data_IF_984120894633
#
_entry.id   IF_984120894633
#
_cell.length_a   1.000
_cell.length_b   1.000
_cell.length_c   1.000
_cell.angle_alpha   90.00
_cell.angle_beta   90.00
_cell.angle_gamma   90.00
#
_symmetry.space_group_name_H-M   'P 1'
#
loop_
_entity.id
_entity.type
_entity.pdbx_description
1 polymer ?
#
# COMPACT_ATOMS: atom_id res chain seq x y z
N UNK A 1 -10.73 -16.99 -20.66
CA UNK A 1 -10.70 -17.20 -19.35
C UNK A 1 -9.90 -16.44 -18.94
N UNK A 2 -9.93 -15.03 -18.29
CA UNK A 2 -9.14 -13.48 -17.41
C UNK A 2 -8.61 -14.49 -16.37
N UNK A 3 -7.40 -15.03 -16.59
CA UNK A 3 -6.49 -15.07 -15.27
C UNK A 3 -6.58 -13.95 -14.67
N UNK A 4 -7.33 -14.30 -13.47
CA UNK A 4 -7.27 -12.99 -12.24
C UNK A 4 -5.79 -12.57 -11.85
N UNK A 5 -5.46 -11.55 -12.24
CA UNK A 5 -3.97 -11.29 -11.94
C UNK A 5 -3.72 -11.56 -10.04
N UNK A 6 -3.26 -12.28 -9.64
CA UNK A 6 -2.62 -12.65 -7.89
C UNK A 6 -1.81 -11.12 -7.84
N UNK A 7 -2.67 -10.55 -6.60
CA UNK A 7 -2.03 -9.31 -6.12
C UNK A 7 -1.42 -9.06 -4.74
N UNK A 8 -0.25 -8.70 -4.28
CA UNK A 8 0.33 -8.59 -3.09
C UNK A 8 0.17 -7.30 -2.24
N UNK A 9 -0.14 -7.25 -1.37
CA UNK A 9 -0.90 -5.55 -0.77
C UNK A 9 0.45 -5.64 0.54
N UNK A 10 1.18 -4.73 0.03
CA UNK A 10 2.21 -4.29 1.02
C UNK A 10 1.82 -3.17 1.91
N UNK A 11 2.48 -2.74 2.60
CA UNK A 11 1.76 -2.15 4.05
C UNK A 11 3.37 -1.54 5.09
N UNK A 12 3.35 -0.65 4.93
CA UNK A 12 4.50 0.19 6.05
C UNK A 12 4.02 0.59 7.12
N UNK A 13 4.22 0.38 8.15
CA UNK A 13 3.63 1.22 9.43
C UNK A 13 4.69 1.38 10.40
N UNK A 14 3.99 2.24 11.61
CA UNK A 14 4.85 2.39 12.47
C UNK A 14 3.81 3.11 13.49
N UNK A 15 3.41 2.28 14.41
CA UNK A 15 2.95 3.41 15.79
C UNK A 15 1.24 3.97 14.95
N UNK A 16 0.76 3.07 14.15
CA UNK A 16 -0.56 3.06 13.84
C UNK A 16 -2.04 2.56 14.19
N UNK A 17 -1.89 2.10 15.72
CA UNK A 17 -2.89 0.79 15.82
C UNK A 17 -4.08 1.87 15.94
N UNK A 18 -4.09 2.88 15.62
CA UNK A 18 -5.86 3.63 15.12
C UNK A 18 -6.16 3.09 13.86
N UNK A 19 -5.31 3.31 12.99
CA UNK A 19 -5.32 2.94 11.95
C UNK A 19 -5.40 1.69 10.92
N UNK A 20 -4.40 0.93 11.42
CA UNK A 20 -4.02 -0.51 10.66
C UNK A 20 -5.07 -1.06 10.39
N UNK A 21 -5.92 -1.50 11.47
CA UNK A 21 -6.99 -2.56 11.10
C UNK A 21 -8.44 -1.84 10.14
N UNK A 22 -8.42 -0.77 9.76
CA UNK A 22 -9.00 -0.56 8.89
C UNK A 22 -8.57 -0.49 7.39
N UNK A 23 -7.10 -0.25 7.03
CA UNK A 23 -6.36 -0.75 6.20
C UNK A 23 -6.26 -1.46 5.66
N UNK A 24 -6.41 -2.52 6.87
CA UNK A 24 -6.18 -4.24 6.63
C UNK A 24 -7.38 -4.69 6.02
N UNK A 25 -8.72 -4.75 6.67
CA UNK A 25 -10.08 -4.54 6.33
C UNK A 25 -10.14 -4.29 5.02
N UNK A 26 -10.06 -3.07 4.93
CA UNK A 26 -9.85 -2.55 3.67
C UNK A 26 -9.37 -3.68 1.75
N UNK A 27 -8.42 -4.27 2.43
CA UNK A 27 -7.76 -4.92 1.17
C UNK A 27 -7.76 -6.50 1.68
N UNK A 28 -8.79 -6.89 2.24
CA UNK A 28 -9.20 -8.10 2.89
C UNK A 28 -8.93 -8.87 1.46
N UNK A 29 -9.73 -8.76 0.70
CA UNK A 29 -9.28 -9.01 -1.11
C UNK A 29 -8.35 -9.67 -1.81
N UNK A 30 -7.41 -9.49 -1.53
CA UNK A 30 -6.02 -9.36 -1.59
C UNK A 30 -5.68 -10.70 -1.41
N UNK A 31 -5.01 -11.80 -2.34
CA UNK A 31 -4.13 -13.42 -2.33
C UNK A 31 -2.90 -12.62 -1.10
N UNK A 32 -2.31 -11.84 -0.95
CA UNK A 32 -1.39 -11.99 -0.24
C UNK A 32 -0.80 -10.24 0.35
N UNK A 33 -1.06 -9.86 2.18
CA UNK A 33 -0.94 -8.83 2.61
C UNK A 33 0.49 -9.16 3.24
N UNK A 34 1.28 -8.32 3.14
CA UNK A 34 2.54 -8.21 3.79
C UNK A 34 2.04 -6.88 4.92
N UNK A 35 2.75 -6.88 6.12
CA UNK A 35 3.28 -5.55 6.64
C UNK A 35 4.30 -5.21 7.51
N UNK A 36 5.26 -4.11 7.31
CA UNK A 36 6.73 -4.06 7.53
C UNK A 36 6.49 -2.90 8.60
N UNK A 37 6.92 -2.91 10.08
CA UNK A 37 6.65 -2.04 11.24
C UNK A 37 7.74 -1.90 11.47
N UNK A 38 7.79 -0.37 11.59
CA UNK A 38 8.76 0.40 11.73
C UNK A 38 9.29 0.31 13.61
N UNK A 39 9.12 -0.73 14.53
CA UNK A 39 9.31 -1.26 15.75
C UNK A 39 8.33 -0.26 16.43
N UNK A 40 7.07 -0.55 16.52
CA UNK A 40 5.68 0.03 16.59
C UNK A 40 5.71 -0.33 18.48
N UNK A 41 5.65 1.02 19.19
CA UNK A 41 5.64 1.02 20.72
C UNK A 41 4.07 0.37 21.24
N UNK A 42 3.05 0.50 20.37
CA UNK A 42 1.40 0.76 20.76
C UNK A 42 0.68 -0.87 19.68
N UNK A 43 -0.52 -1.31 19.98
CA UNK A 43 -0.85 -2.34 19.84
C UNK A 43 -0.86 -2.42 18.16
N UNK A 44 -0.33 -1.77 17.28
CA UNK A 44 -0.42 -1.68 15.75
C UNK A 44 0.55 -3.33 15.23
N UNK A 45 1.32 -4.01 15.86
CA UNK A 45 1.65 -5.37 15.48
C UNK A 45 0.57 -6.45 15.91
N UNK A 46 0.66 -5.99 17.15
CA UNK A 46 -0.48 -7.29 17.59
C UNK A 46 -2.37 -6.94 16.67
N UNK A 47 -2.53 -6.15 16.59
CA UNK A 47 -3.78 -6.05 15.18
C UNK A 47 -3.22 -6.39 14.30
N UNK A 48 -2.04 -5.68 13.68
CA UNK A 48 -1.88 -6.11 12.09
C UNK A 48 -1.82 -8.08 11.84
N UNK A 49 -1.24 -8.88 12.86
CA UNK A 49 -1.00 -10.38 12.85
C UNK A 49 -2.91 -10.86 12.67
N UNK A 50 -3.65 -10.14 13.49
CA UNK A 50 -4.92 -11.45 13.53
C UNK A 50 -5.49 -10.73 11.85
N UNK A 51 -4.74 -10.26 10.77
CA UNK A 51 -4.88 -10.27 9.75
C UNK A 51 -4.02 -11.00 8.61
N UNK A 52 -3.08 -11.15 9.21
CA UNK A 52 -2.17 -11.98 8.13
C UNK A 52 -0.99 -12.30 8.93
N UNK A 53 -0.09 -13.71 8.72
CA UNK A 53 1.17 -13.86 9.59
C UNK A 53 2.20 -13.35 8.91
N UNK A 54 2.29 -12.60 7.70
CA UNK A 54 2.94 -12.05 7.20
C UNK A 54 3.63 -10.64 7.51
N UNK A 55 3.71 -10.58 9.27
CA UNK A 55 4.04 -9.32 9.90
C UNK A 55 5.45 -9.07 10.25
N UNK A 56 6.02 -8.21 9.65
CA UNK A 56 7.44 -8.17 9.68
C UNK A 56 8.50 -6.97 10.42
N UNK A 57 9.04 -6.63 11.84
CA UNK A 57 9.31 -5.97 12.33
C UNK A 57 11.35 -5.79 11.60
N UNK A 58 11.46 -4.42 11.03
CA UNK A 58 12.39 -3.73 10.53
C UNK A 58 12.43 -2.24 11.30
N UNK A 59 13.67 -2.03 11.39
CA UNK A 59 14.17 -0.71 12.09
C UNK A 59 14.07 -0.10 11.02
N UNK A 60 13.03 1.15 11.83
CA UNK A 60 13.59 2.44 10.33
C UNK A 60 14.65 3.15 9.93
N UNK A 61 14.81 3.28 8.45
CA UNK A 61 15.88 3.41 7.81
C UNK A 61 15.17 4.62 6.81
N UNK A 62 14.50 4.76 6.98
CA UNK A 62 14.06 5.74 5.66
C UNK A 62 12.77 4.90 4.35
N UNK A 63 11.98 6.30 4.53
CA UNK A 63 11.27 5.18 3.18
C UNK A 63 11.09 4.46 2.33
N UNK A 64 12.46 4.87 1.43
CA UNK A 64 12.72 4.02 0.59
C UNK A 64 13.60 2.86 0.94
N UNK A 65 13.93 2.49 2.02
CA UNK A 65 14.55 1.16 2.35
C UNK A 65 12.91 0.29 2.90
N UNK A 66 12.53 1.15 3.88
CA UNK A 66 11.33 -0.20 4.28
C UNK A 66 10.21 -0.52 3.10
N UNK A 67 10.35 0.55 1.98
CA UNK A 67 9.10 0.26 1.28
C UNK A 67 9.87 -0.73 -0.01
N UNK A 68 11.46 -0.60 0.09
CA UNK A 68 12.05 -1.00 -0.93
C UNK A 68 11.89 -2.79 -0.12
N UNK A 69 12.00 -2.98 1.34
CA UNK A 69 11.79 -4.17 1.95
C UNK A 69 10.37 -4.90 1.96
N UNK A 70 9.76 -3.62 1.77
CA UNK A 70 8.04 -4.81 1.35
C UNK A 70 8.10 -5.24 0.41
N UNK A 71 8.69 -4.53 -0.58
CA UNK A 71 8.47 -5.07 -2.48
C UNK A 71 9.03 -6.44 -2.23
N UNK A 72 9.96 -6.56 -1.64
CA UNK A 72 10.91 -7.78 -1.63
C UNK A 72 10.58 -8.87 -1.09
N UNK A 73 9.35 -8.51 0.22
CA UNK A 73 8.71 -9.65 0.27
C UNK A 73 7.57 -10.16 -0.56
N UNK A 74 7.09 -9.93 -1.27
CA UNK A 74 6.12 -9.71 -2.09
C UNK A 74 6.54 -10.81 -2.78
N UNK A 75 5.20 -11.78 -3.04
CA UNK A 75 5.67 -13.44 -3.91
C UNK A 75 5.06 -13.02 -5.29
N UNK A 76 3.92 -12.31 -5.28
CA UNK A 76 3.29 -12.47 -6.69
C UNK A 76 3.65 -10.97 -7.71
N UNK A 77 3.69 -10.84 -8.65
CA UNK A 77 4.49 -9.94 -9.69
C UNK A 77 3.38 -8.49 -9.34
N UNK A 78 1.76 -8.79 -9.18
CA UNK A 78 1.24 -7.13 -9.25
C UNK A 78 1.20 -6.77 -7.46
N UNK A 79 1.82 -5.59 -7.56
CA UNK A 79 2.03 -5.23 -6.04
C UNK A 79 1.29 -3.98 -5.89
N UNK A 80 0.46 -3.85 -4.61
CA UNK A 80 -0.74 -2.79 -4.32
C UNK A 80 0.25 -1.79 -3.10
N UNK A 81 0.91 -1.32 -3.08
CA UNK A 81 1.39 -0.43 -1.77
C UNK A 81 0.43 0.63 -1.28
N UNK A 82 0.33 0.70 -0.02
CA UNK A 82 -0.72 1.43 0.87
C UNK A 82 0.57 2.05 2.50
N UNK A 83 -0.13 2.80 2.80
CA UNK A 83 0.45 3.41 4.04
C UNK A 83 -0.49 3.11 4.98
N UNK A 84 -0.14 2.90 6.23
CA UNK A 84 -1.28 2.03 7.26
C UNK A 84 -2.29 3.17 7.88
N UNK A 85 -1.96 4.59 7.15
CA UNK A 85 -3.16 5.50 7.27
C UNK A 85 -4.42 5.68 6.12
N UNK A 86 -3.95 4.91 4.92
CA UNK A 86 -5.05 4.44 3.86
C UNK A 86 -5.82 3.31 3.90
N UNK A 87 -6.52 3.68 3.26
CA UNK A 87 -7.98 2.54 2.80
C UNK A 87 -8.55 2.47 1.25
N UNK A 88 -8.49 1.78 0.79
CA UNK A 88 -9.28 0.92 -0.35
C UNK A 88 -10.64 1.01 -0.45
N UNK A 89 -11.28 1.79 -0.68
CA UNK A 89 -13.05 1.73 -1.09
C UNK A 89 -13.23 0.67 -1.58
N UNK A 90 -14.73 -0.07 -1.86
CA UNK A 90 -15.43 -1.13 -2.29
C UNK A 90 -14.94 -0.69 -4.10
N UNK A 91 -15.10 0.28 -4.05
CA UNK A 91 -15.48 0.71 -5.93
C UNK A 91 -13.97 0.82 -6.72
N UNK A 92 -13.37 0.86 -5.93
CA UNK A 92 -11.77 0.59 -6.28
C UNK A 92 -10.89 -0.74 -6.07
N UNK A 93 -11.50 -1.47 -5.22
CA UNK A 93 -11.05 -2.06 -4.93
C UNK A 93 -11.95 -3.49 -6.42
N UNK A 94 -12.68 -3.14 -6.21
CA UNK A 94 -13.27 -3.88 -7.59
C UNK A 94 -13.09 -3.62 -8.83
N UNK A 95 -12.98 -2.39 -9.09
CA UNK A 95 -12.26 -1.66 -10.42
C UNK A 95 -10.41 -2.49 -10.75
N UNK A 96 -10.06 -2.69 -9.36
CA UNK A 96 -8.65 -3.08 -9.32
C UNK A 96 -8.31 -4.69 -10.25
N UNK A 97 -9.82 -5.19 -9.26
CA UNK A 97 -9.63 -6.97 -9.55
C UNK A 97 -10.43 -7.26 -10.55
N UNK A 98 -11.13 -6.39 -11.37
CA UNK A 98 -11.61 -6.65 -13.31
C UNK A 98 -10.69 -6.31 -13.64
N UNK A 99 -9.49 -5.31 -13.53
CA UNK A 99 -8.86 -4.29 -14.55
C UNK A 99 -7.90 -5.21 -15.28
N UNK A 100 -7.70 -4.56 -16.79
CA UNK A 100 -6.73 -5.72 -17.54
C UNK A 100 -5.41 -5.16 -17.30
N UNK A 101 -4.77 -5.12 -16.10
CA UNK A 101 -3.38 -5.22 -15.80
C UNK A 101 -2.54 -6.01 -17.04
N UNK A 102 -2.80 -6.34 -18.27
CA UNK A 102 -1.32 -6.75 -19.35
C UNK A 102 -1.38 -5.17 -20.19
N UNK A 103 -1.69 -4.11 -19.72
CA UNK A 103 -1.80 -3.06 -20.55
C UNK A 103 -0.86 -2.15 -20.57
N UNK A 104 0.20 -2.16 -18.96
CA UNK A 104 0.56 -1.42 -18.85
C UNK A 104 1.22 -1.91 -17.52
N UNK A 105 2.28 -1.20 -16.82
CA UNK A 105 3.20 -1.73 -15.96
C UNK A 105 3.05 -0.88 -14.67
N UNK A 106 2.14 -0.23 -14.51
CA UNK A 106 1.72 0.60 -12.57
C UNK A 106 0.92 1.30 -13.75
N UNK A 107 -0.10 1.71 -12.29
CA UNK A 107 -1.65 2.23 -12.21
C UNK A 107 -1.30 3.49 -11.08
N UNK A 108 -1.02 4.70 -11.55
CA UNK A 108 -1.67 5.95 -10.29
C UNK A 108 -3.17 5.72 -10.47
N UNK A 109 -3.11 5.88 -8.88
CA UNK A 109 -4.42 5.66 -8.06
C UNK A 109 -4.75 6.95 -7.18
N UNK A 110 -6.24 7.76 -7.88
CA UNK A 110 -6.49 8.96 -7.12
C UNK A 110 -6.43 8.73 -5.26
N UNK A 111 -6.20 9.49 -4.61
CA UNK A 111 -5.93 9.71 -3.23
C UNK A 111 -6.74 11.09 -3.01
N UNK A 112 -8.09 10.16 -2.18
CA UNK A 112 -8.74 11.34 -1.59
C UNK A 112 -8.15 11.39 -0.12
N UNK A 113 -7.74 12.91 0.35
CA UNK A 113 -7.51 13.25 1.65
C UNK A 113 -8.59 13.95 2.44
N UNK A 114 -8.50 13.31 3.68
CA UNK A 114 -9.51 13.62 4.50
C UNK A 114 -8.94 14.91 5.58
N UNK A 115 -9.36 15.93 6.16
CA UNK A 115 -9.19 16.61 7.36
C UNK A 115 -10.00 16.53 8.31
N UNK A 116 -9.90 16.32 9.82
CA UNK A 116 -11.29 16.20 10.94
C UNK A 116 -12.36 15.92 10.09
N UNK A 117 -12.20 14.61 9.00
CA UNK A 117 -13.26 13.86 8.47
C UNK A 117 -13.80 14.89 7.37
N UNK A 118 -13.37 15.84 7.14
CA UNK A 118 -13.75 16.63 5.56
C UNK A 118 -12.87 16.10 4.45
N UNK A 119 -13.24 16.03 3.21
CA UNK A 119 -12.50 15.47 2.11
C UNK A 119 -12.17 17.00 2.05
N UNK A 120 -10.91 17.01 1.61
CA UNK A 120 -10.16 18.79 0.79
C UNK A 120 -10.26 17.96 -0.45
N UNK A 121 -10.75 19.58 -0.73
CA UNK A 121 -10.36 19.71 -2.72
C UNK A 121 -9.44 20.29 -3.00
N UNK A 122 -9.55 21.49 -2.50
CA UNK A 122 -8.57 22.63 -2.30
C UNK A 122 -6.96 22.78 -2.25
N UNK A 123 -6.15 23.72 -2.45
CA UNK A 123 -4.88 23.69 -1.90
C UNK A 123 -4.02 22.70 -3.21
N UNK A 124 -4.29 22.24 -4.05
CA UNK A 124 -3.80 21.22 -4.49
C UNK A 124 -4.14 19.84 -4.32
N UNK A 125 -4.92 19.23 -3.13
CA UNK A 125 -4.85 18.23 -2.82
C UNK A 125 -5.58 17.77 -3.70
N UNK A 126 -6.94 18.28 -4.29
CA UNK A 126 -8.01 17.35 -5.44
C UNK A 126 -7.50 16.48 -6.50
N UNK A 127 -6.14 16.88 -6.94
CA UNK A 127 -5.67 16.02 -7.77
C UNK A 127 -4.60 14.80 -7.58
N UNK A 128 -4.77 14.30 -6.40
CA UNK A 128 -3.56 13.46 -5.94
C UNK A 128 -3.22 12.19 -6.49
N UNK A 129 -2.77 12.04 -7.32
CA UNK A 129 -2.67 10.64 -8.07
C UNK A 129 -0.97 10.21 -6.98
N UNK A 130 -0.75 8.90 -6.65
CA UNK A 130 0.13 8.29 -6.60
C UNK A 130 0.41 6.83 -7.19
N UNK A 131 1.43 6.34 -7.78
CA UNK A 131 1.80 4.92 -8.54
C UNK A 131 1.85 4.04 -7.04
N UNK A 132 0.40 3.66 -7.13
CA UNK A 132 0.02 2.37 -6.29
C UNK A 132 0.04 1.03 -6.56
N UNK A 133 -0.43 0.38 -7.92
CA UNK A 133 -0.37 -0.76 -8.37
C UNK A 133 0.65 -0.97 -9.35
N UNK A 134 1.33 -1.82 -9.29
CA UNK A 134 2.55 -2.11 -10.20
C UNK A 134 3.19 -3.11 -10.31
N UNK A 135 4.16 -3.61 -11.49
CA UNK A 135 4.46 -5.10 -11.94
C UNK A 135 5.98 -4.66 -10.76
N UNK A 136 6.47 -5.69 -9.72
CA UNK A 136 7.37 -5.93 -9.35
C UNK A 136 8.57 -5.88 -9.89
N UNK A 137 9.00 -6.78 -10.55
CA UNK A 137 9.52 -6.94 -11.84
C UNK A 137 10.34 -5.51 -12.51
N UNK A 138 9.71 -4.18 -12.89
CA UNK A 138 9.90 -3.07 -13.71
C UNK A 138 10.08 -2.18 -12.60
N UNK A 139 10.02 -2.55 -11.50
CA UNK A 139 10.03 -0.92 -10.73
C UNK A 139 11.08 -0.80 -9.80
N UNK A 140 11.18 0.49 -9.63
CA UNK A 140 12.24 1.27 -9.23
C UNK A 140 11.97 1.95 -8.01
N UNK A 141 12.71 2.26 -6.91
CA UNK A 141 12.04 3.39 -5.69
C UNK A 141 12.94 5.15 -5.96
N UNK A 142 12.54 5.88 -6.02
CA UNK A 142 13.73 6.94 -6.33
C UNK A 142 14.27 7.17 -5.12
N UNK A 143 15.57 8.03 -4.78
CA UNK A 143 16.42 8.08 -3.83
C UNK A 143 15.60 9.43 -3.54
N UNK A 144 15.34 10.19 -3.70
CA UNK A 144 14.87 12.01 -2.97
C UNK A 144 14.47 11.49 -1.97
N UNK A 145 14.67 12.22 -0.59
CA UNK A 145 14.96 11.70 1.03
C UNK A 145 13.71 12.13 1.33
N UNK A 146 12.80 13.35 0.88
CA UNK A 146 11.79 14.24 0.94
C UNK A 146 10.41 13.26 0.51
N UNK A 147 10.40 12.96 -0.59
CA UNK A 147 9.26 12.40 -1.13
C UNK A 147 8.95 11.12 -2.17
N UNK A 148 9.64 9.81 -1.34
CA UNK A 148 9.89 8.47 -2.33
C UNK A 148 8.56 7.93 -2.48
N UNK A 149 8.51 8.00 -4.32
CA UNK A 149 7.88 6.85 -5.29
C UNK A 149 8.33 6.76 -5.87
N UNK A 150 7.71 5.08 -6.36
CA UNK A 150 8.09 4.54 -7.23
C UNK A 150 7.80 4.90 -8.76
N UNK A 151 8.68 4.60 -8.91
CA UNK A 151 8.70 4.84 -10.41
C UNK A 151 8.89 3.82 -11.42
N UNK A 152 8.46 3.77 -12.47
CA UNK A 152 7.81 2.39 -13.74
C UNK A 152 8.72 2.63 -15.17
#
# INVERSE_FOLDING_TARGET
MHTQNKISVVIITGNEENNIRDCLKSVSWADEIIVVDSESNDETVNIAKTFTDKVFIKKWEGYAIQKGYALSLAKNEWVLSLDADERINDGLAEEILNADLSKYDGYYIKRDNYFLGKLIRGCGWGNDFQLRLFKKSVTGLSTRLVHEKFVV
#
